data_IF_691435739573
#
_entry.id   IF_691435739573
#
_cell.length_a   1.000
_cell.length_b   1.000
_cell.length_c   1.000
_cell.angle_alpha   90.00
_cell.angle_beta   90.00
_cell.angle_gamma   90.00
#
_symmetry.space_group_name_H-M   'P 1'
#
loop_
_entity.id
_entity.type
_entity.pdbx_description
1 polymer ?
#
# COMPACT_ATOMS: atom_id res chain seq x y z
N UNK A 1 25.72 12.30 21.62
CA UNK A 1 24.90 11.46 20.97
C UNK A 1 23.47 11.33 20.90
N UNK A 2 23.13 11.63 21.92
CA UNK A 2 21.53 11.95 22.78
C UNK A 2 21.10 13.01 21.66
N UNK A 3 21.32 14.20 20.97
CA UNK A 3 20.90 15.44 20.37
C UNK A 3 19.85 14.73 18.76
N UNK A 4 20.86 14.27 18.56
CA UNK A 4 20.43 13.76 16.89
C UNK A 4 19.93 12.78 16.75
N UNK A 5 19.23 11.50 17.69
CA UNK A 5 18.26 10.65 17.75
C UNK A 5 17.11 11.35 18.62
N UNK A 6 17.21 12.10 19.30
CA UNK A 6 15.87 13.68 19.76
C UNK A 6 15.72 13.87 18.64
N UNK A 7 16.35 14.69 17.78
CA UNK A 7 15.86 15.89 16.42
C UNK A 7 15.33 14.43 15.53
N UNK A 8 15.91 13.40 15.06
CA UNK A 8 15.57 12.63 14.32
C UNK A 8 13.57 11.76 14.77
N UNK A 9 13.85 11.49 15.86
CA UNK A 9 12.37 10.87 16.37
C UNK A 9 11.49 12.54 15.88
N UNK A 10 11.68 13.63 16.80
CA UNK A 10 10.49 14.68 16.31
C UNK A 10 9.86 14.74 15.03
N UNK A 11 11.54 14.96 14.09
CA UNK A 11 11.11 14.56 12.45
C UNK A 11 10.00 13.67 11.50
N UNK A 12 10.74 12.67 12.42
CA UNK A 12 9.41 10.95 12.49
C UNK A 12 8.16 11.38 12.70
N UNK A 13 7.63 12.16 13.97
CA UNK A 13 6.57 12.16 14.51
C UNK A 13 6.04 13.17 13.59
N UNK A 14 6.70 14.55 12.82
CA UNK A 14 5.94 15.43 12.31
C UNK A 14 5.56 14.72 11.14
N UNK A 15 6.26 14.06 10.55
CA UNK A 15 6.05 13.41 9.09
C UNK A 15 5.02 12.62 9.26
N UNK A 16 4.73 11.72 10.60
CA UNK A 16 3.60 10.96 10.51
C UNK A 16 2.35 11.60 10.54
N UNK A 17 2.71 12.84 11.62
CA UNK A 17 1.12 13.60 11.15
C UNK A 17 0.60 14.49 10.18
N UNK A 18 1.73 14.64 9.22
CA UNK A 18 1.70 15.41 8.18
C UNK A 18 0.93 14.10 7.25
N UNK A 19 1.13 13.17 7.26
CA UNK A 19 1.01 11.93 6.06
C UNK A 19 -0.56 11.76 6.74
N UNK A 20 -0.71 11.43 7.84
CA UNK A 20 -2.30 11.16 8.48
C UNK A 20 -2.73 12.78 8.01
N UNK A 21 -2.62 13.70 8.01
CA UNK A 21 -3.23 15.00 7.61
C UNK A 21 -3.49 15.03 6.05
N UNK A 22 -2.31 14.56 5.30
CA UNK A 22 -2.56 14.67 3.88
C UNK A 22 -3.37 13.65 3.26
N UNK A 23 -3.18 12.53 3.95
CA UNK A 23 -4.36 11.18 3.95
C UNK A 23 -5.76 11.90 4.27
N UNK A 24 -5.83 12.11 5.33
CA UNK A 24 -7.55 12.53 5.56
C UNK A 24 -7.75 13.47 4.76
N UNK A 25 -6.73 14.86 4.36
CA UNK A 25 -7.13 16.08 3.32
C UNK A 25 -7.86 15.18 1.75
N UNK A 26 -6.55 14.43 1.42
CA UNK A 26 -7.39 13.54 -0.09
C UNK A 26 -8.17 12.42 0.38
N UNK A 27 -8.87 11.95 1.17
CA UNK A 27 -9.73 11.82 1.34
C UNK A 27 -11.08 11.89 1.29
N UNK A 28 -11.20 13.21 2.15
CA UNK A 28 -12.43 13.90 2.56
C UNK A 28 -12.64 15.20 0.86
N UNK A 29 -11.51 15.59 0.43
CA UNK A 29 -11.41 15.66 -1.09
C UNK A 29 -12.32 15.25 -2.10
N UNK A 30 -11.90 13.76 -2.34
CA UNK A 30 -12.02 13.07 -3.07
C UNK A 30 -13.48 12.31 -2.70
N UNK A 31 -13.90 12.42 -1.59
CA UNK A 31 -15.29 12.30 -0.99
C UNK A 31 -16.12 13.61 -1.69
N UNK A 32 -15.56 14.99 -1.30
CA UNK A 32 -16.40 15.57 -1.43
C UNK A 32 -16.43 16.00 -2.84
N UNK A 33 -15.45 16.21 -3.43
CA UNK A 33 -14.95 16.32 -4.78
C UNK A 33 -16.36 15.73 -6.06
N UNK A 34 -17.29 14.85 -5.71
CA UNK A 34 -17.89 14.00 -6.77
C UNK A 34 -16.79 13.16 -7.46
N UNK A 35 -15.88 13.24 -7.22
CA UNK A 35 -15.13 12.63 -8.30
C UNK A 35 -14.88 10.54 -8.22
N UNK A 36 -15.48 10.23 -7.33
CA UNK A 36 -15.89 9.01 -6.75
C UNK A 36 -16.80 8.35 -7.41
N UNK A 37 -18.00 9.35 -7.98
CA UNK A 37 -19.40 9.29 -8.76
C UNK A 37 -18.98 9.03 -9.97
N UNK A 38 -18.04 10.32 -10.52
CA UNK A 38 -17.40 10.33 -11.93
C UNK A 38 -16.67 8.87 -12.20
N UNK A 39 -15.81 8.72 -11.29
CA UNK A 39 -14.92 7.62 -11.79
C UNK A 39 -15.84 6.01 -12.17
N UNK A 40 -16.91 5.97 -10.41
CA UNK A 40 -17.50 4.97 -10.93
C UNK A 40 -18.87 5.01 -12.32
N UNK A 41 -19.09 6.03 -12.67
CA UNK A 41 -20.06 6.43 -13.92
C UNK A 41 -18.71 5.44 -15.29
N UNK A 42 -17.81 6.13 -15.24
CA UNK A 42 -16.50 6.19 -16.24
C UNK A 42 -16.77 4.77 -16.63
N UNK A 43 -16.42 4.04 -15.52
CA UNK A 43 -16.00 2.48 -15.62
C UNK A 43 -17.12 2.17 -15.91
N UNK A 44 -18.68 2.51 -15.23
CA UNK A 44 -19.71 1.73 -15.64
C UNK A 44 -20.19 1.77 -16.86
N UNK A 45 -20.08 3.33 -17.77
CA UNK A 45 -20.34 3.32 -19.26
C UNK A 45 -19.38 2.01 -20.35
N UNK A 46 -18.07 2.17 -19.31
CA UNK A 46 -17.27 1.21 -20.63
C UNK A 46 -17.15 -0.17 -20.58
N UNK A 47 -17.72 -0.77 -19.61
CA UNK A 47 -17.82 -2.30 -18.78
C UNK A 47 -19.06 -2.47 -18.30
N UNK A 48 -19.68 -3.93 -18.88
CA UNK A 48 -20.81 -4.33 -18.14
C UNK A 48 -20.53 -5.14 -16.99
N UNK A 49 -19.05 -5.72 -17.00
CA UNK A 49 -18.62 -6.56 -16.02
C UNK A 49 -18.12 -6.08 -14.62
N UNK A 50 -19.48 -6.17 -13.75
CA UNK A 50 -19.23 -5.54 -12.32
C UNK A 50 -17.73 -5.92 -11.38
N UNK A 51 -17.25 -7.12 -11.80
CA UNK A 51 -15.68 -7.04 -11.32
C UNK A 51 -14.47 -6.30 -11.95
N UNK A 52 -14.57 -5.57 -13.13
CA UNK A 52 -13.74 -5.11 -14.12
C UNK A 52 -14.13 -3.67 -13.35
N UNK A 53 -15.32 -3.38 -13.51
CA UNK A 53 -15.48 -2.43 -12.66
C UNK A 53 -14.98 -1.89 -11.35
N UNK A 54 -15.48 -2.49 -10.30
CA UNK A 54 -14.08 -2.83 -8.90
C UNK A 54 -12.80 -2.55 -8.99
N UNK A 55 -12.40 -3.51 -9.61
CA UNK A 55 -10.72 -3.40 -9.83
C UNK A 55 -10.27 -2.28 -10.91
N UNK A 56 -10.65 -1.93 -11.55
CA UNK A 56 -10.64 -0.60 -12.56
C UNK A 56 -10.77 1.00 -11.63
N UNK A 57 -11.99 0.56 -10.47
CA UNK A 57 -12.17 1.74 -9.69
C UNK A 57 -11.09 1.68 -8.60
N UNK A 58 -10.77 0.47 -7.98
CA UNK A 58 -9.68 0.51 -6.98
C UNK A 58 -8.41 0.75 -7.48
N UNK A 59 -7.92 0.76 -8.66
CA UNK A 59 -6.53 0.64 -9.23
C UNK A 59 -6.31 2.47 -9.58
N UNK A 60 -7.28 2.46 -10.09
CA UNK A 60 -7.04 4.50 -10.08
C UNK A 60 -7.21 5.44 -8.89
N UNK A 61 -8.15 5.02 -7.73
CA UNK A 61 -8.02 5.12 -6.52
C UNK A 61 -6.25 4.89 -6.35
N UNK A 62 -6.20 3.80 -6.01
CA UNK A 62 -5.19 3.77 -5.34
C UNK A 62 -3.72 4.15 -5.74
N UNK A 63 -3.70 4.43 -6.81
CA UNK A 63 -2.87 5.14 -8.17
C UNK A 63 -2.74 6.42 -7.51
N UNK A 64 -4.06 7.77 -7.41
CA UNK A 64 -3.79 8.92 -7.06
C UNK A 64 -3.70 9.21 -5.79
N UNK A 65 -4.14 8.16 -4.59
CA UNK A 65 -4.05 8.12 -3.60
C UNK A 65 -1.94 7.99 -3.29
N UNK A 66 -1.69 7.07 -4.03
CA UNK A 66 0.03 6.69 -3.60
C UNK A 66 0.53 8.16 -4.63
N UNK A 67 0.49 8.21 -5.60
CA UNK A 67 0.99 9.60 -5.97
C UNK A 67 0.55 11.23 -5.18
N UNK A 68 -0.26 11.00 -4.12
CA UNK A 68 -0.29 12.59 -3.27
C UNK A 68 0.51 12.21 -2.57
N UNK A 69 0.85 10.58 -2.02
CA UNK A 69 1.53 10.56 -0.54
C UNK A 69 2.91 10.15 -0.95
N UNK A 70 3.54 10.17 -2.41
CA UNK A 70 4.81 9.54 -3.10
C UNK A 70 5.30 10.79 -2.71
N UNK A 71 5.48 12.14 -2.60
CA UNK A 71 6.57 12.85 -2.02
C UNK A 71 7.15 13.16 -0.87
N UNK A 72 5.89 12.41 -0.16
CA UNK A 72 6.29 12.34 1.29
C UNK A 72 7.00 11.01 1.77
N UNK A 73 6.43 10.17 1.18
CA UNK A 73 6.86 8.71 1.24
C UNK A 73 8.40 8.86 1.03
N UNK A 74 9.08 9.49 -0.27
CA UNK A 74 10.19 9.68 -0.46
C UNK A 74 10.91 10.33 0.22
N UNK A 75 10.58 11.44 0.41
CA UNK A 75 11.53 12.82 2.06
C UNK A 75 11.44 11.42 2.98
N UNK A 76 10.49 10.91 3.58
CA UNK A 76 10.98 10.36 4.22
C UNK A 76 12.01 8.71 5.05
N UNK A 77 11.49 8.24 3.69
CA UNK A 77 12.24 7.10 3.41
C UNK A 77 13.69 6.75 2.99
N UNK A 78 14.14 8.30 2.04
CA UNK A 78 15.48 8.68 1.45
C UNK A 78 15.73 9.19 1.55
N UNK A 79 15.34 10.66 2.32
CA UNK A 79 15.84 11.77 1.80
C UNK A 79 16.46 12.02 3.90
N UNK A 80 15.58 11.84 4.58
CA UNK A 80 15.71 11.76 5.82
C UNK A 80 16.55 10.49 6.49
N UNK A 81 16.53 9.70 6.21
CA UNK A 81 17.76 8.11 6.16
C UNK A 81 18.53 8.56 5.84
N UNK A 82 19.05 9.63 4.65
CA UNK A 82 20.45 10.03 4.43
C UNK A 82 21.12 11.06 4.84
N UNK A 83 20.05 11.62 5.51
CA UNK A 83 20.65 13.25 6.27
C UNK A 83 21.00 12.68 7.54
N UNK A 84 20.63 11.68 8.29
CA UNK A 84 21.12 11.29 9.22
C UNK A 84 22.02 9.60 9.41
N UNK A 85 22.90 9.64 8.06
CA UNK A 85 23.46 8.72 8.04
C UNK A 85 23.32 7.14 7.90
N UNK A 86 21.46 6.95 8.35
CA UNK A 86 21.38 5.67 8.19
C UNK A 86 21.18 4.56 7.12
N UNK A 87 21.11 5.41 6.05
CA UNK A 87 21.13 4.63 4.61
C UNK A 87 22.39 5.04 3.83
N UNK A 88 22.40 4.22 3.03
CA UNK A 88 23.48 3.83 2.22
C UNK A 88 22.73 3.93 0.44
N UNK A 89 21.33 3.69 0.76
CA UNK A 89 21.11 3.04 -0.16
C UNK A 89 20.83 4.39 -1.65
N UNK A 90 20.76 3.70 -2.88
CA UNK A 90 21.30 4.90 -3.93
C UNK A 90 19.47 5.10 -4.38
N UNK A 91 19.37 6.28 -4.66
CA UNK A 91 18.15 6.41 -5.46
C UNK A 91 17.45 5.60 -6.46
N UNK A 92 18.61 4.75 -7.36
CA UNK A 92 17.76 3.83 -8.28
C UNK A 92 17.48 2.52 -7.30
N UNK A 93 18.32 2.38 -6.31
CA UNK A 93 18.26 1.20 -5.91
C UNK A 93 16.60 1.04 -5.10
N UNK A 94 16.42 2.62 -4.61
CA UNK A 94 15.37 2.93 -3.99
C UNK A 94 13.65 2.82 -4.71
N UNK A 95 14.14 3.39 -5.64
CA UNK A 95 12.91 3.71 -6.55
C UNK A 95 12.62 2.54 -7.43
N UNK A 96 13.38 1.25 -7.37
CA UNK A 96 13.11 -0.17 -7.41
C UNK A 96 12.72 -1.09 -6.94
N UNK A 97 13.20 -1.39 -5.22
CA UNK A 97 12.48 -1.58 -4.26
C UNK A 97 10.99 -1.06 -4.10
N UNK A 98 10.86 0.46 -4.05
CA UNK A 98 9.78 0.89 -4.41
C UNK A 98 8.71 -0.09 -5.49
N UNK A 99 8.64 0.29 -6.70
CA UNK A 99 8.19 -0.28 -7.55
C UNK A 99 7.90 -1.63 -7.42
N UNK A 100 8.54 -2.35 -7.28
CA UNK A 100 8.41 -3.66 -6.57
C UNK A 100 7.26 -3.89 -5.76
N UNK A 101 7.81 -3.31 -4.25
CA UNK A 101 6.74 -2.88 -3.18
C UNK A 101 5.26 -2.33 -3.68
N UNK A 102 5.17 -1.33 -4.46
CA UNK A 102 3.55 -1.33 -5.19
C UNK A 102 2.98 -2.37 -6.11
N UNK A 103 4.18 -2.77 -6.95
CA UNK A 103 3.54 -3.68 -7.81
C UNK A 103 2.96 -5.05 -7.16
N UNK A 104 3.35 -5.54 -6.04
CA UNK A 104 3.56 -7.00 -5.42
C UNK A 104 2.20 -6.09 -4.29
N UNK A 105 2.02 -5.21 -3.57
CA UNK A 105 1.18 -4.70 -2.72
C UNK A 105 -0.45 -4.71 -3.61
N UNK A 106 -0.48 -3.97 -5.04
CA UNK A 106 -1.45 -3.72 -5.69
C UNK A 106 -1.94 -5.10 -6.19
N UNK A 107 -0.99 -5.80 -6.44
CA UNK A 107 -1.29 -7.45 -6.89
C UNK A 107 -2.30 -8.22 -5.68
N UNK A 108 -1.75 -8.31 -4.59
CA UNK A 108 -2.02 -8.90 -3.27
C UNK A 108 -3.56 -7.84 -3.39
N UNK A 109 -3.31 -6.58 -2.99
CA UNK A 109 -4.62 -5.84 -2.57
C UNK A 109 -5.64 -6.06 -3.20
N UNK A 110 -5.71 -6.00 -4.47
CA UNK A 110 -6.73 -6.54 -5.83
C UNK A 110 -7.22 -7.68 -6.04
N UNK A 111 -6.23 -8.64 -5.56
CA UNK A 111 -6.66 -10.01 -5.40
C UNK A 111 -7.71 -10.33 -4.51
N UNK A 112 -6.97 -9.79 -2.90
CA UNK A 112 -8.00 -10.01 -1.74
C UNK A 112 -9.15 -9.14 -1.73
N UNK A 113 -9.26 -7.87 -2.46
CA UNK A 113 -10.53 -7.25 -2.42
C UNK A 113 -11.49 -7.82 -3.89
N UNK A 114 -10.83 -8.43 -4.74
CA UNK A 114 -11.32 -9.42 -5.80
C UNK A 114 -12.42 -10.90 -4.94
N UNK A 115 -11.45 -11.26 -4.43
CA UNK A 115 -12.32 -12.25 -3.46
C UNK A 115 -13.16 -12.19 -2.24
N UNK A 116 -12.82 -10.61 -1.40
CA UNK A 116 -13.83 -10.36 -0.65
C UNK A 116 -15.15 -9.70 -1.73
N UNK A 117 -14.97 -8.90 -2.58
CA UNK A 117 -16.21 -8.75 -3.86
C UNK A 117 -16.94 -10.23 -4.20
N UNK A 118 -15.92 -11.14 -4.44
CA UNK A 118 -17.01 -12.40 -4.84
C UNK A 118 -17.81 -12.69 -3.68
N UNK A 119 -17.21 -12.82 -2.42
CA UNK A 119 -17.98 -13.05 -1.13
C UNK A 119 -19.39 -12.51 -1.03
N UNK A 120 -19.00 -11.28 -1.25
CA UNK A 120 -20.09 -10.19 -0.67
C UNK A 120 -21.48 -11.15 -2.00
N UNK A 121 -20.60 -11.63 -3.34
CA UNK A 121 -22.08 -10.89 -4.36
C UNK A 121 -22.84 -12.82 -4.30
N UNK A 122 -21.69 -13.88 -3.54
CA UNK A 122 -22.48 -15.45 -3.46
C UNK A 122 -22.73 -15.47 -1.97
N UNK A 123 -22.79 -15.01 -1.04
CA UNK A 123 -23.13 -15.32 0.37
C UNK A 123 -23.50 -14.17 1.02
N UNK A 124 -24.45 -13.41 0.62
CA UNK A 124 -24.44 -12.15 1.50
C UNK A 124 -25.25 -12.36 3.00
N UNK A 125 -25.16 -13.18 3.21
CA UNK A 125 -25.81 -13.73 4.40
C UNK A 125 -24.37 -14.27 5.48
N UNK A 126 -23.38 -14.38 4.88
CA UNK A 126 -22.64 -15.81 5.58
C UNK A 126 -21.13 -15.01 5.12
N UNK A 127 -20.91 -13.72 4.58
CA UNK A 127 -19.92 -13.48 3.74
C UNK A 127 -18.64 -12.67 5.14
N UNK A 128 -19.11 -12.31 6.34
CA UNK A 128 -18.29 -12.20 7.29
C UNK A 128 -17.54 -13.12 7.66
N UNK A 129 -18.32 -14.55 7.60
CA UNK A 129 -17.77 -15.81 8.21
C UNK A 129 -16.73 -16.17 7.32
N UNK A 130 -16.66 -16.36 5.62
CA UNK A 130 -16.00 -16.63 4.77
C UNK A 130 -15.18 -15.43 4.32
N UNK A 131 -15.35 -14.34 5.08
CA UNK A 131 -13.90 -13.48 5.06
C UNK A 131 -13.10 -13.37 6.08
N UNK A 132 -13.45 -14.09 7.26
CA UNK A 132 -12.71 -14.39 8.44
C UNK A 132 -11.62 -15.56 8.07
N UNK A 133 -12.40 -16.31 7.43
CA UNK A 133 -12.26 -17.73 7.21
C UNK A 133 -10.80 -17.28 6.16
N UNK A 134 -11.31 -16.67 5.57
CA UNK A 134 -10.55 -16.34 4.33
C UNK A 134 -8.82 -15.26 4.50
N UNK A 135 -9.64 -14.35 5.27
CA UNK A 135 -8.45 -13.56 5.77
C UNK A 135 -7.61 -14.76 6.88
N UNK A 136 -7.75 -15.25 7.47
CA UNK A 136 -7.11 -15.90 8.55
C UNK A 136 -6.27 -17.11 7.60
N UNK A 137 -6.80 -17.50 6.63
CA UNK A 137 -5.99 -18.47 5.61
C UNK A 137 -5.24 -17.58 4.71
N UNK A 138 -4.87 -16.38 4.49
CA UNK A 138 -4.14 -15.80 3.41
C UNK A 138 -3.11 -15.07 4.76
N UNK A 139 -3.63 -15.00 5.88
CA UNK A 139 -2.63 -14.94 6.71
C UNK A 139 -1.20 -15.54 7.11
N UNK A 140 -1.84 -16.92 7.60
CA UNK A 140 -1.28 -18.28 7.56
C UNK A 140 -0.05 -18.36 6.50
N UNK A 141 -0.63 -18.05 5.02
CA UNK A 141 0.00 -18.83 3.95
C UNK A 141 0.66 -17.36 3.79
N UNK A 142 0.73 -16.11 4.30
CA UNK A 142 1.51 -14.98 3.98
C UNK A 142 2.66 -15.23 5.06
N UNK A 143 2.44 -15.63 6.81
CA UNK A 143 3.79 -16.10 7.35
C UNK A 143 4.97 -17.33 6.86
N UNK A 144 4.13 -17.91 6.43
CA UNK A 144 4.83 -18.82 5.87
C UNK A 144 5.81 -18.05 4.25
N UNK A 145 4.94 -17.27 3.11
CA UNK A 145 5.21 -16.60 2.23
C UNK A 145 6.32 -15.69 2.29
N UNK A 146 6.37 -15.00 3.33
CA UNK A 146 6.75 -13.61 3.46
C UNK A 146 8.17 -13.84 3.95
N UNK A 147 9.33 -14.76 4.83
CA UNK A 147 10.57 -14.95 4.55
C UNK A 147 11.36 -15.47 3.89
N UNK A 148 10.04 -16.94 3.21
CA UNK A 148 10.48 -17.65 2.13
C UNK A 148 10.90 -16.92 0.59
N UNK A 149 9.66 -16.14 0.63
CA UNK A 149 9.88 -15.62 -1.27
C UNK A 149 9.91 -13.85 -1.00
N UNK A 150 9.06 -13.19 0.00
CA UNK A 150 9.16 -11.74 -0.31
C UNK A 150 10.51 -10.91 0.18
N UNK A 151 10.99 -12.00 1.19
CA UNK A 151 11.93 -11.39 1.70
C UNK A 151 13.23 -10.92 0.68
N UNK A 152 13.32 -12.01 0.27
CA UNK A 152 14.65 -12.28 -0.75
C UNK A 152 14.40 -11.61 -2.05
N UNK A 153 13.06 -11.03 -2.19
CA UNK A 153 12.61 -10.48 -3.35
C UNK A 153 13.10 -8.79 -3.09
N UNK A 154 13.39 -8.59 -1.53
CA UNK A 154 13.33 -7.23 -1.79
C UNK A 154 15.09 -6.84 -1.02
N UNK A 155 15.34 -8.23 -0.22
CA UNK A 155 16.63 -7.92 -0.11
C UNK A 155 17.91 -9.16 -0.23
N UNK A 156 18.74 -8.50 -0.04
CA UNK A 156 20.05 -10.09 -0.59
C UNK A 156 20.17 -10.66 0.72
N UNK A 157 19.61 -11.84 0.33
CA UNK A 157 19.66 -13.34 1.73
C UNK A 157 21.15 -13.69 1.90
N UNK A 158 22.11 -13.34 2.42
CA UNK A 158 23.35 -13.78 2.81
C UNK A 158 23.69 -14.57 3.89
N UNK A 159 23.98 -16.24 3.75
CA UNK A 159 24.13 -16.80 4.76
C UNK A 159 25.06 -16.67 6.09
N UNK A 160 24.75 -16.87 6.99
CA UNK A 160 25.43 -16.40 8.36
C UNK A 160 26.71 -17.46 8.39
N UNK A 161 27.76 -17.18 7.07
CA UNK A 161 29.45 -18.23 7.81
C UNK A 161 29.45 -18.68 9.14
N UNK A 162 29.91 -19.58 9.26
CA UNK A 162 30.32 -20.26 10.99
C UNK A 162 31.76 -20.39 10.53
#
# INVERSE_FOLDING_TARGET
>A
MNDNARAYARLRYRLMLVDLGLGMAFLLAFQFSGTSHALAGWWRERTGAAWLQLLGYAAVFASLYYLVNLPLHFYSSFSIEHRFGLSRMTIADWLKRELKQVALSALLGLLVLQGLYALLRHAPATWPVWATVGWVGISVVMARIFPTLLLPLFYKTVPLHN
#
